data_IF_431949204300
#
_entry.id   IF_431949204300
#
_cell.length_a   1.000
_cell.length_b   1.000
_cell.length_c   1.000
_cell.angle_alpha   90.00
_cell.angle_beta   90.00
_cell.angle_gamma   90.00
#
_symmetry.space_group_name_H-M   'P 1'
#
loop_
_entity.id
_entity.type
_entity.pdbx_description
1 polymer ?
#
# COMPACT_ATOMS: atom_id res chain seq x y z
N UNK A 1 24.66 -98.44 -63.75
CA UNK A 1 24.95 -97.91 -62.17
C UNK A 1 25.00 -96.50 -62.33
N UNK A 2 24.02 -95.65 -62.17
CA UNK A 2 23.80 -94.52 -62.42
C UNK A 2 23.02 -93.26 -60.91
N UNK A 3 23.75 -93.02 -59.79
CA UNK A 3 23.09 -92.08 -59.26
C UNK A 3 22.21 -91.38 -59.41
N UNK A 4 21.54 -90.79 -59.27
CA UNK A 4 20.76 -88.98 -59.27
C UNK A 4 20.76 -88.67 -58.22
N UNK A 5 21.50 -86.89 -57.82
CA UNK A 5 21.29 -86.89 -56.62
C UNK A 5 19.64 -85.90 -56.63
N UNK A 6 19.02 -86.35 -55.23
CA UNK A 6 17.69 -85.34 -54.79
C UNK A 6 18.66 -83.62 -54.82
N UNK A 7 17.39 -83.02 -55.18
CA UNK A 7 17.69 -81.43 -55.24
C UNK A 7 16.63 -81.08 -54.33
N UNK A 8 17.10 -80.69 -53.03
CA UNK A 8 16.26 -80.44 -52.05
C UNK A 8 16.07 -78.25 -51.90
N UNK A 9 14.95 -78.44 -51.96
CA UNK A 9 14.44 -77.08 -52.78
C UNK A 9 14.11 -76.74 -50.97
N UNK A 10 14.42 -75.25 -50.39
CA UNK A 10 14.50 -75.02 -49.43
C UNK A 10 12.93 -73.79 -49.14
N UNK A 11 12.10 -74.28 -47.82
CA UNK A 11 11.29 -73.09 -47.73
C UNK A 11 11.43 -72.64 -47.21
N UNK A 12 11.46 -71.23 -48.01
CA UNK A 12 11.10 -69.80 -47.50
C UNK A 12 9.72 -69.39 -46.41
N UNK A 13 10.41 -69.30 -45.22
CA UNK A 13 9.25 -69.35 -44.21
C UNK A 13 8.75 -67.54 -44.67
N UNK A 14 7.62 -67.23 -44.61
CA UNK A 14 7.00 -65.94 -44.87
C UNK A 14 6.52 -65.19 -43.59
N UNK A 15 7.70 -64.10 -42.75
CA UNK A 15 7.48 -63.84 -41.53
C UNK A 15 6.40 -62.64 -41.41
N UNK A 16 5.26 -62.30 -40.52
CA UNK A 16 4.10 -61.47 -40.87
C UNK A 16 4.84 -60.17 -40.61
N UNK A 17 4.43 -59.23 -41.72
CA UNK A 17 4.78 -57.78 -41.51
C UNK A 17 4.17 -57.15 -40.24
N UNK A 18 4.57 -57.01 -39.03
CA UNK A 18 3.95 -56.06 -38.01
C UNK A 18 3.79 -54.62 -38.23
N UNK A 19 2.79 -54.09 -38.14
CA UNK A 19 2.74 -52.59 -38.04
C UNK A 19 3.13 -51.99 -37.52
N UNK A 20 3.69 -51.09 -38.08
CA UNK A 20 5.07 -49.91 -37.42
C UNK A 20 3.81 -49.08 -36.09
N UNK A 21 3.71 -49.49 -34.93
CA UNK A 21 3.33 -48.34 -33.93
C UNK A 21 4.01 -46.88 -34.26
N UNK A 22 3.60 -46.09 -34.73
CA UNK A 22 4.04 -44.56 -34.81
C UNK A 22 4.23 -44.11 -33.31
N UNK A 23 5.54 -44.16 -32.92
CA UNK A 23 5.09 -43.39 -31.31
C UNK A 23 5.29 -42.18 -31.66
N UNK A 24 4.31 -41.55 -30.84
CA UNK A 24 3.58 -40.49 -30.72
C UNK A 24 4.68 -39.94 -29.55
N UNK A 25 5.68 -38.70 -29.73
CA UNK A 25 6.35 -38.53 -29.13
C UNK A 25 5.85 -37.46 -28.30
N UNK A 26 6.03 -37.55 -26.65
CA UNK A 26 5.23 -36.77 -25.77
C UNK A 26 5.37 -35.53 -26.15
N UNK A 27 4.36 -34.57 -26.52
CA UNK A 27 4.67 -33.16 -26.57
C UNK A 27 4.99 -32.78 -25.09
N UNK A 28 5.69 -32.65 -25.12
CA UNK A 28 6.90 -31.85 -24.34
C UNK A 28 5.79 -30.19 -24.54
N UNK A 29 4.98 -29.95 -23.54
CA UNK A 29 4.72 -28.54 -23.58
C UNK A 29 5.38 -27.72 -22.01
N UNK A 30 6.38 -26.82 -22.78
CA UNK A 30 7.10 -25.85 -22.16
C UNK A 30 6.20 -25.64 -21.14
N UNK A 31 6.69 -26.09 -19.69
CA UNK A 31 6.31 -25.16 -18.66
C UNK A 31 6.20 -23.81 -19.22
N UNK A 32 4.96 -22.92 -18.26
CA UNK A 32 4.95 -21.56 -18.23
C UNK A 32 6.42 -21.08 -17.91
N UNK A 33 7.68 -20.81 -18.67
CA UNK A 33 9.01 -20.65 -18.30
C UNK A 33 8.45 -18.57 -17.27
N UNK A 34 8.55 -19.08 -15.98
CA UNK A 34 8.17 -18.07 -15.65
C UNK A 34 9.45 -16.53 -16.16
N UNK A 35 8.85 -15.98 -16.51
CA UNK A 35 9.37 -14.91 -16.97
C UNK A 35 10.25 -14.27 -15.96
N UNK A 36 11.56 -14.53 -16.47
CA UNK A 36 12.19 -13.73 -15.40
C UNK A 36 12.35 -12.17 -15.51
N UNK A 37 11.73 -11.37 -14.59
CA UNK A 37 11.83 -10.17 -14.05
C UNK A 37 12.78 -9.49 -15.18
N UNK A 38 12.72 -8.01 -15.91
CA UNK A 38 13.60 -7.71 -16.43
C UNK A 38 14.27 -6.35 -15.00
N UNK A 39 15.50 -6.35 -14.74
CA UNK A 39 15.99 -4.88 -14.30
C UNK A 39 15.04 -3.72 -14.13
N UNK A 40 14.61 -3.44 -15.73
CA UNK A 40 13.59 -1.98 -15.22
C UNK A 40 12.16 -2.54 -15.04
N UNK A 41 11.53 -3.78 -14.73
CA UNK A 41 10.46 -4.01 -13.87
C UNK A 41 10.81 -4.35 -12.57
N UNK A 42 11.86 -4.26 -12.48
CA UNK A 42 12.37 -4.92 -10.46
C UNK A 42 12.89 -3.11 -10.86
N UNK A 43 13.30 -2.04 -10.92
CA UNK A 43 13.08 -1.05 -10.51
C UNK A 43 11.92 -0.20 -10.25
N UNK A 44 11.05 -0.64 -11.38
CA UNK A 44 9.62 -0.09 -11.02
C UNK A 44 8.50 -0.47 -9.86
N UNK A 45 8.90 -1.69 -10.11
CA UNK A 45 8.08 -2.35 -8.77
C UNK A 45 8.78 -2.01 -7.47
N UNK A 46 10.26 -2.08 -7.33
CA UNK A 46 10.49 -1.09 -5.93
C UNK A 46 10.14 0.43 -5.63
N UNK A 47 10.09 1.28 -6.52
CA UNK A 47 9.77 2.32 -6.36
C UNK A 47 8.39 2.45 -6.34
N UNK A 48 7.40 1.31 -6.53
CA UNK A 48 5.97 1.26 -6.22
C UNK A 48 5.64 1.18 -4.83
N UNK A 49 6.67 0.55 -4.43
CA UNK A 49 6.86 -0.51 -3.03
C UNK A 49 6.96 0.54 -1.76
N UNK A 50 7.98 1.72 -2.23
CA UNK A 50 8.48 2.58 -1.85
C UNK A 50 7.73 4.29 -1.46
N UNK A 51 6.77 4.28 -2.81
CA UNK A 51 5.52 5.03 -2.54
C UNK A 51 4.75 4.78 -1.92
N UNK A 52 4.07 2.98 -1.76
CA UNK A 52 3.12 2.75 -1.13
C UNK A 52 3.32 2.83 0.25
N UNK A 53 4.75 2.16 0.69
CA UNK A 53 5.14 2.20 1.78
C UNK A 53 5.23 3.46 3.04
N UNK A 54 5.16 4.65 2.52
CA UNK A 54 5.07 5.80 3.18
C UNK A 54 3.61 6.91 2.74
N UNK A 55 3.64 7.66 3.90
CA UNK A 55 3.02 8.95 3.51
C UNK A 55 4.11 10.00 3.33
N UNK A 56 3.87 10.73 2.09
CA UNK A 56 4.94 11.90 1.84
C UNK A 56 4.04 12.96 1.99
N UNK A 57 5.03 14.22 2.92
CA UNK A 57 4.54 15.23 3.51
C UNK A 57 5.28 15.95 2.66
N UNK A 58 4.68 17.11 1.89
CA UNK A 58 5.47 18.15 1.02
C UNK A 58 5.75 18.96 1.74
N UNK A 59 7.25 19.27 1.88
CA UNK A 59 8.35 19.81 2.31
C UNK A 59 8.81 21.47 1.62
N UNK A 60 9.20 21.42 0.29
CA UNK A 60 9.86 22.00 -0.60
C UNK A 60 8.64 21.74 -1.93
N UNK A 61 8.78 23.34 -2.46
CA UNK A 61 7.95 23.60 -3.99
C UNK A 61 9.32 24.79 -4.46
N UNK A 62 9.49 24.05 -5.78
CA UNK A 62 10.19 24.84 -6.67
C UNK A 62 9.96 25.04 -8.10
N UNK A 63 9.85 26.30 -9.08
CA UNK A 63 9.55 26.34 -10.44
C UNK A 63 10.89 25.96 -10.68
N UNK A 64 10.92 25.86 -12.44
CA UNK A 64 12.18 25.70 -13.47
C UNK A 64 13.39 26.36 -12.94
N UNK A 65 12.74 27.92 -12.44
CA UNK A 65 14.23 28.94 -11.87
C UNK A 65 14.88 28.88 -10.86
N UNK A 66 14.34 27.40 -9.57
CA UNK A 66 14.57 27.26 -8.64
C UNK A 66 14.02 28.69 -7.62
N UNK A 67 13.05 28.97 -7.94
CA UNK A 67 11.83 30.50 -7.11
C UNK A 67 10.91 29.36 -6.54
N UNK A 68 10.80 28.98 -4.80
CA UNK A 68 9.79 28.70 -4.65
C UNK A 68 8.60 29.32 -4.92
N UNK A 69 7.57 27.85 -5.03
CA UNK A 69 6.13 28.25 -5.30
C UNK A 69 4.82 28.22 -4.34
N UNK A 70 5.16 29.58 -3.75
CA UNK A 70 4.67 30.07 -2.55
C UNK A 70 2.92 29.90 -2.26
N UNK A 71 2.23 29.77 -3.94
CA UNK A 71 0.97 29.24 -3.67
C UNK A 71 0.80 27.85 -2.87
N UNK A 72 1.74 27.25 -3.11
CA UNK A 72 1.62 25.54 -2.14
C UNK A 72 1.72 25.48 -0.73
N UNK A 73 1.97 26.94 -0.47
CA UNK A 73 1.95 26.34 1.25
C UNK A 73 1.15 27.93 2.14
N UNK A 74 0.12 27.73 1.67
CA UNK A 74 -0.69 29.08 2.33
C UNK A 74 -0.74 28.81 3.82
N UNK A 75 -0.93 29.82 4.74
CA UNK A 75 -0.51 30.12 5.87
C UNK A 75 -1.31 29.01 7.20
N UNK A 76 -2.53 29.05 6.76
CA UNK A 76 -3.84 28.59 7.22
C UNK A 76 -4.19 27.38 6.81
N UNK A 77 -3.28 26.42 6.50
CA UNK A 77 -3.50 25.13 5.89
C UNK A 77 -2.33 24.15 6.37
N UNK A 78 -2.65 22.88 6.94
CA UNK A 78 -1.44 22.03 7.04
C UNK A 78 -1.00 21.85 6.21
N UNK A 79 0.02 21.40 5.64
CA UNK A 79 1.28 20.85 4.47
C UNK A 79 0.48 19.85 3.68
N UNK A 80 0.12 19.49 2.35
CA UNK A 80 -0.09 18.37 1.76
C UNK A 80 0.55 17.14 1.75
N UNK A 81 -0.38 16.07 1.73
CA UNK A 81 0.21 14.87 2.15
C UNK A 81 -0.25 14.46 0.77
N UNK A 82 0.63 13.24 0.47
CA UNK A 82 0.00 12.13 -0.86
C UNK A 82 0.60 10.97 0.11
N UNK A 83 -0.37 9.77 -0.57
CA UNK A 83 -0.46 8.87 -0.33
C UNK A 83 -0.57 7.82 -1.62
N UNK A 84 -0.02 6.63 -1.84
CA UNK A 84 -0.23 6.01 -2.62
C UNK A 84 -1.01 4.61 -2.29
N UNK A 85 -1.57 4.12 -2.59
CA UNK A 85 -2.26 2.80 -2.30
C UNK A 85 -3.16 1.76 -3.40
N UNK A 86 -3.03 0.63 -3.75
CA UNK A 86 -3.89 0.41 -4.59
C UNK A 86 -3.32 0.80 -6.02
N UNK A 87 -2.61 1.74 -6.48
CA UNK A 87 -2.28 2.36 -7.50
C UNK A 87 -3.14 3.72 -7.47
N UNK A 88 -3.57 4.14 -6.84
CA UNK A 88 -4.53 5.12 -6.05
C UNK A 88 -3.86 5.88 -5.36
N UNK A 89 -3.39 7.47 -6.44
CA UNK A 89 -3.05 8.79 -5.45
C UNK A 89 -3.43 9.42 -4.67
N UNK A 90 -3.63 9.60 -3.39
CA UNK A 90 -4.13 10.97 -3.21
C UNK A 90 -3.76 11.36 -2.39
N UNK A 91 -4.15 13.04 -2.43
CA UNK A 91 -3.69 14.25 -1.80
C UNK A 91 -4.96 14.80 -0.77
N UNK A 92 -4.20 15.23 0.00
CA UNK A 92 -5.15 16.56 0.57
C UNK A 92 -4.05 17.53 1.30
N UNK A 93 -4.70 18.72 1.73
CA UNK A 93 -3.83 19.57 2.80
C UNK A 93 -4.38 21.14 2.48
N UNK A 94 -4.61 21.33 1.49
CA UNK A 94 -5.48 22.12 0.97
C UNK A 94 -7.47 22.44 1.11
N UNK A 95 -7.96 22.84 0.36
CA UNK A 95 -9.49 22.87 0.38
C UNK A 95 -9.99 21.50 0.13
N UNK A 96 -9.98 20.76 -0.57
CA UNK A 96 -10.06 19.24 -1.34
C UNK A 96 -9.06 18.57 -1.34
N UNK A 97 -9.96 16.78 -1.00
CA UNK A 97 -8.84 15.98 -0.94
C UNK A 97 -8.75 15.31 -2.52
N UNK A 98 -8.30 15.19 -3.09
CA UNK A 98 -8.25 14.55 -4.57
C UNK A 98 -7.47 13.02 -4.37
N UNK A 99 -8.02 12.42 -5.57
CA UNK A 99 -7.56 11.30 -5.53
C UNK A 99 -7.62 10.72 -7.66
N UNK A 100 -6.58 10.05 -7.91
CA UNK A 100 -6.68 9.74 -8.84
C UNK A 100 -5.76 8.24 -8.79
N UNK A 101 -6.38 7.27 -10.31
CA UNK A 101 -5.25 6.13 -10.80
C UNK A 101 -3.95 6.77 -10.89
N UNK A 102 -2.81 6.33 -10.76
CA UNK A 102 -1.48 6.25 -11.38
C UNK A 102 -0.59 5.21 -11.14
N UNK A 103 0.48 5.52 -12.80
CA UNK A 103 0.74 4.30 -12.86
C UNK A 103 2.33 4.82 -12.91
N UNK A 104 3.65 4.05 -12.83
CA UNK A 104 5.18 4.37 -13.09
C UNK A 104 5.46 3.66 -14.77
N UNK A 105 5.78 4.58 -15.27
CA UNK A 105 6.36 4.23 -16.53
C UNK A 105 7.71 3.29 -16.82
N UNK A 106 7.92 3.08 -17.91
CA UNK A 106 9.35 2.58 -17.95
C UNK A 106 10.22 3.37 -18.16
N UNK A 107 10.48 5.05 -18.04
CA UNK A 107 11.10 5.81 -17.87
C UNK A 107 11.43 6.00 -16.39
N UNK A 108 10.68 5.47 -15.47
CA UNK A 108 10.34 5.63 -14.46
C UNK A 108 9.90 6.83 -13.46
N UNK A 109 8.89 7.94 -14.47
CA UNK A 109 7.73 8.85 -14.37
C UNK A 109 6.42 8.28 -13.75
N UNK A 110 5.91 9.07 -13.05
CA UNK A 110 4.39 8.67 -12.01
C UNK A 110 3.65 9.83 -13.43
N UNK A 111 3.08 8.90 -13.88
CA UNK A 111 1.53 9.08 -14.44
C UNK A 111 0.31 9.23 -13.68
N UNK A 112 -0.23 9.99 -13.30
CA UNK A 112 -1.62 10.23 -12.84
C UNK A 112 -2.49 10.53 -13.77
N UNK A 113 -3.71 9.58 -13.42
CA UNK A 113 -4.96 9.51 -14.38
C UNK A 113 -5.49 11.33 -14.45
N UNK A 114 -7.21 10.29 -14.66
CA UNK A 114 -8.02 11.79 -14.54
C UNK A 114 -7.86 12.00 -12.96
N UNK A 115 -7.79 13.18 -12.38
CA UNK A 115 -7.93 13.58 -10.78
C UNK A 115 -9.52 13.86 -10.44
N UNK A 116 -10.11 13.34 -9.36
CA UNK A 116 -11.64 13.85 -8.98
C UNK A 116 -10.97 14.57 -7.79
N UNK A 117 -11.71 15.04 -7.07
CA UNK A 117 -11.78 16.22 -6.61
C UNK A 117 -13.25 16.14 -5.71
N UNK A 118 -13.35 16.60 -4.02
CA UNK A 118 -14.61 17.26 -2.98
C UNK A 118 -14.79 18.11 -3.94
N UNK A 119 -16.17 19.06 -3.63
CA UNK A 119 -16.21 20.14 -3.88
C UNK A 119 -16.33 20.83 -2.78
N UNK A 120 -15.88 21.41 -1.56
CA UNK A 120 -15.61 22.40 -0.77
C UNK A 120 -15.54 23.80 -1.37
N UNK A 121 -16.08 24.43 -0.46
CA UNK A 121 -16.09 25.78 -1.47
C UNK A 121 -15.05 26.66 0.34
N UNK A 122 -13.81 26.85 -0.04
CA UNK A 122 -12.64 27.55 0.62
C UNK A 122 -12.18 28.84 0.44
N UNK A 123 -11.57 29.41 1.00
CA UNK A 123 -10.77 30.86 0.87
C UNK A 123 -10.53 31.08 -0.59
N UNK A 124 -10.26 31.46 -1.23
CA UNK A 124 -9.46 31.85 -2.76
C UNK A 124 -7.78 31.08 -2.79
N UNK A 125 -7.13 31.10 -1.51
CA UNK A 125 -5.65 30.62 -1.57
C UNK A 125 -6.00 29.05 -1.50
N UNK A 126 -6.35 28.46 -0.68
CA UNK A 126 -6.64 27.31 -0.30
C UNK A 126 -6.95 26.79 -1.91
N UNK A 127 -7.84 27.42 -2.30
CA UNK A 127 -8.63 27.03 -3.97
C UNK A 127 -7.02 26.50 -4.72
N UNK A 128 -6.74 27.75 -4.78
CA UNK A 128 -5.25 28.18 -5.53
C UNK A 128 -3.81 26.99 -5.17
N UNK A 129 -3.91 26.84 -4.21
CA UNK A 129 -3.16 25.59 -3.69
C UNK A 129 -3.23 24.51 -4.47
N UNK A 130 -4.63 23.99 -4.21
CA UNK A 130 -5.14 22.75 -4.78
C UNK A 130 -5.05 22.69 -6.14
N UNK A 131 -5.39 23.75 -6.90
CA UNK A 131 -5.28 23.97 -8.37
C UNK A 131 -3.75 23.45 -8.94
N UNK A 132 -3.06 24.41 -7.93
CA UNK A 132 -1.84 24.25 -8.57
C UNK A 132 -0.82 23.01 -7.98
N UNK A 133 -1.27 22.40 -7.33
CA UNK A 133 -0.50 20.73 -6.90
C UNK A 133 -1.64 19.75 -8.27
N UNK A 134 -2.57 19.96 -7.99
CA UNK A 134 -3.25 18.84 -9.08
C UNK A 134 -2.78 19.36 -10.42
N UNK A 135 -2.22 20.62 -11.10
CA UNK A 135 -1.79 20.90 -11.97
C UNK A 135 -0.48 20.54 -12.22
N UNK A 136 0.44 20.38 -11.07
CA UNK A 136 2.06 20.10 -11.33
C UNK A 136 1.71 18.33 -11.57
N UNK A 137 0.80 17.87 -11.11
CA UNK A 137 0.69 16.16 -10.94
C UNK A 137 0.00 15.29 -11.88
N UNK A 138 -0.92 16.38 -12.99
CA UNK A 138 -1.47 15.94 -13.79
C UNK A 138 -0.63 15.33 -15.02
N UNK A 139 0.51 16.31 -15.14
CA UNK A 139 1.77 15.64 -16.03
C UNK A 139 2.73 14.71 -15.21
N UNK A 140 3.29 14.02 -16.36
CA UNK A 140 4.45 12.99 -15.90
C UNK A 140 5.45 13.40 -15.56
N UNK A 141 5.45 13.04 -13.96
CA UNK A 141 6.68 13.75 -13.06
C UNK A 141 7.70 12.75 -12.93
N UNK A 142 9.01 13.04 -12.94
CA UNK A 142 10.31 12.22 -12.85
C UNK A 142 10.44 11.74 -11.30
N UNK A 143 10.46 10.23 -10.76
CA UNK A 143 10.51 10.40 -9.65
C UNK A 143 11.89 10.45 -9.26
N UNK A 144 12.60 10.98 -8.31
CA UNK A 144 14.04 10.35 -7.14
C UNK A 144 13.59 9.95 -5.88
N UNK A 145 14.15 9.57 -5.27
CA UNK A 145 13.76 8.53 -4.46
C UNK A 145 16.01 8.57 -3.45
N UNK A 146 15.85 9.28 -2.12
CA UNK A 146 16.65 8.89 -1.61
C UNK A 146 16.53 8.34 -0.56
N UNK A 147 16.72 7.42 0.04
CA UNK A 147 16.84 6.14 1.07
C UNK A 147 17.27 6.65 2.65
N UNK A 148 17.36 8.00 2.89
CA UNK A 148 17.92 8.71 4.50
C UNK A 148 16.96 8.24 5.46
N UNK A 149 17.45 8.37 6.83
CA UNK A 149 16.71 8.46 8.19
C UNK A 149 15.00 8.75 7.98
N UNK A 150 15.26 10.10 7.32
CA UNK A 150 14.09 10.62 6.51
C UNK A 150 13.85 10.53 5.31
N UNK A 151 13.13 9.42 4.45
CA UNK A 151 13.52 9.31 2.96
C UNK A 151 12.96 10.62 2.58
N UNK A 152 12.93 10.74 1.39
CA UNK A 152 13.18 11.78 0.36
C UNK A 152 12.63 11.55 -0.76
N UNK A 153 11.36 11.88 -1.10
CA UNK A 153 10.80 11.89 -2.10
C UNK A 153 11.00 13.20 -3.13
N UNK A 154 11.58 13.21 -4.43
CA UNK A 154 11.38 14.07 -5.67
C UNK A 154 10.47 14.24 -6.83
N UNK A 155 9.54 14.97 -6.68
CA UNK A 155 9.04 14.71 -7.64
C UNK A 155 9.12 16.07 -8.78
N UNK A 156 9.54 15.62 -10.05
CA UNK A 156 10.18 16.72 -11.16
C UNK A 156 9.42 16.55 -12.45
N UNK A 157 9.14 18.15 -12.53
CA UNK A 157 7.70 18.07 -14.23
C UNK A 157 8.98 18.00 -15.33
N UNK A 158 8.42 18.48 -16.32
CA UNK A 158 9.24 18.80 -17.42
C UNK A 158 9.85 19.93 -17.63
N UNK A 159 9.03 20.76 -16.98
CA UNK A 159 9.73 22.12 -17.19
C UNK A 159 10.33 22.44 -15.90
N UNK A 160 11.32 21.19 -15.37
CA UNK A 160 11.70 21.56 -14.06
C UNK A 160 10.93 22.37 -12.55
N UNK A 161 9.64 22.04 -12.46
CA UNK A 161 9.14 22.34 -11.44
C UNK A 161 9.77 21.00 -10.41
N UNK A 162 9.86 21.86 -9.20
CA UNK A 162 10.35 20.09 -8.39
C UNK A 162 9.57 19.82 -6.89
N UNK A 163 8.76 19.43 -6.71
CA UNK A 163 8.46 18.97 -4.85
C UNK A 163 9.19 18.21 -5.06
N UNK A 164 9.44 18.48 -3.51
CA UNK A 164 9.94 17.68 -2.32
C UNK A 164 9.35 17.46 -1.24
N UNK A 165 9.04 15.79 -0.97
CA UNK A 165 8.47 15.48 -0.13
C UNK A 165 9.18 15.00 1.32
N UNK A 166 8.76 14.82 2.09
CA UNK A 166 9.62 14.18 3.36
C UNK A 166 8.59 12.76 3.48
N UNK A 167 8.85 11.39 3.69
CA UNK A 167 8.44 9.85 3.72
C UNK A 167 7.89 9.69 5.27
N UNK A 168 7.00 9.51 5.93
CA UNK A 168 6.92 8.45 6.71
C UNK A 168 6.29 7.31 6.57
N UNK A 169 7.43 6.19 7.07
CA UNK A 169 6.51 5.15 6.73
C UNK A 169 5.48 4.61 7.51
N UNK A 170 4.84 3.62 6.74
CA UNK A 170 3.14 3.92 7.34
C UNK A 170 3.46 2.27 8.18
N UNK A 171 2.60 2.11 9.32
CA UNK A 171 2.73 1.26 10.29
C UNK A 171 2.37 0.08 9.54
N UNK A 172 1.95 -0.30 8.34
CA UNK A 172 1.64 -1.84 7.48
C UNK A 172 2.69 -2.30 7.37
N UNK A 173 3.91 -0.91 6.61
CA UNK A 173 5.24 -1.15 5.85
C UNK A 173 5.89 -1.73 7.64
N UNK A 174 5.89 -1.21 8.46
CA UNK A 174 6.83 -1.07 9.61
C UNK A 174 6.53 -2.68 10.18
N UNK A 175 4.80 -3.19 10.53
CA UNK A 175 4.59 -4.22 11.44
C UNK A 175 4.05 -4.83 10.78
N UNK A 176 3.45 -4.76 9.81
CA UNK A 176 2.47 -5.66 9.13
C UNK A 176 1.36 -5.44 9.10
N UNK A 177 0.02 -6.68 8.27
CA UNK A 177 -1.58 -6.35 8.38
C UNK A 177 -1.96 -6.00 9.81
N UNK A 178 -2.67 -4.48 9.72
CA UNK A 178 -3.07 -4.51 11.12
C UNK A 178 -4.36 -6.06 11.51
N UNK A 179 -4.90 -5.63 12.58
CA UNK A 179 -5.95 -6.30 13.06
C UNK A 179 -7.22 -5.20 13.56
N UNK A 180 -7.89 -4.70 12.92
CA UNK A 180 -9.41 -4.22 12.66
C UNK A 180 -10.37 -4.88 13.86
N UNK A 181 -10.48 -3.93 14.85
CA UNK A 181 -11.04 -4.01 15.83
C UNK A 181 -12.47 -2.75 16.57
N UNK A 182 -12.60 -2.86 16.93
CA UNK A 182 -14.49 -1.61 17.52
C UNK A 182 -14.13 -1.48 18.69
N UNK A 183 -13.88 -0.39 19.57
CA UNK A 183 -13.73 -0.10 20.95
C UNK A 183 -15.06 0.70 21.17
N UNK A 184 -15.59 0.81 21.90
CA UNK A 184 -16.51 1.48 22.66
C UNK A 184 -15.68 2.04 23.60
N UNK A 185 -15.56 3.57 23.59
CA UNK A 185 -14.93 4.46 24.44
C UNK A 185 -16.02 5.17 25.66
N UNK A 186 -15.81 4.71 26.48
CA UNK A 186 -16.77 5.56 27.68
C UNK A 186 -16.66 7.20 27.94
N UNK A 187 -17.69 7.83 28.08
CA UNK A 187 -17.50 9.35 28.36
C UNK A 187 -16.90 10.00 29.64
N UNK A 188 -16.42 9.19 30.08
CA UNK A 188 -15.43 9.27 31.28
C UNK A 188 -14.25 8.91 31.41
N UNK A 189 -13.07 9.80 32.07
CA UNK A 189 -11.83 8.80 31.87
C UNK A 189 -11.88 8.49 33.42
N UNK A 190 -11.42 7.72 33.99
CA UNK A 190 -10.68 6.65 34.90
C UNK A 190 -9.60 7.70 35.73
N UNK A 191 -9.61 6.97 37.20
CA UNK A 191 -8.40 7.46 37.55
C UNK A 191 -7.77 6.36 37.69
N UNK A 192 -6.48 6.33 37.16
CA UNK A 192 -5.85 4.90 36.54
C UNK A 192 -3.81 5.13 36.92
N UNK A 193 -3.32 4.54 37.06
CA UNK A 193 -1.98 4.58 36.83
C UNK A 193 -1.68 3.54 35.96
N UNK A 194 -0.99 4.32 34.96
CA UNK A 194 -0.33 3.96 33.78
C UNK A 194 0.82 2.80 34.45
N UNK A 195 0.97 1.65 33.73
CA UNK A 195 2.22 0.97 34.75
C UNK A 195 3.73 1.23 33.45
N UNK A 196 3.07 2.14 32.39
CA UNK A 196 4.86 2.07 31.05
C UNK A 196 4.77 3.64 31.65
N UNK A 197 4.09 4.55 31.96
CA UNK A 197 4.61 6.24 32.23
C UNK A 197 4.31 6.85 32.99
N UNK A 198 3.14 6.36 34.13
CA UNK A 198 2.59 6.69 35.10
C UNK A 198 1.91 7.78 35.34
N UNK A 199 1.19 8.00 33.91
CA UNK A 199 0.07 8.72 33.94
C UNK A 199 -1.61 8.01 34.15
N UNK A 200 -1.72 9.45 35.30
CA UNK A 200 -3.01 9.10 36.41
C UNK A 200 -4.28 9.61 35.71
N UNK A 201 -4.31 9.32 34.53
CA UNK A 201 -5.98 9.33 33.74
C UNK A 201 -5.69 8.32 32.76
N UNK A 202 -6.99 7.78 32.77
CA UNK A 202 -6.93 6.20 31.60
C UNK A 202 -8.12 6.70 30.79
N UNK A 203 -8.24 6.09 29.49
CA UNK A 203 -9.74 6.08 28.47
C UNK A 203 -10.32 4.85 29.53
N UNK A 204 -11.19 4.37 29.71
CA UNK A 204 -12.09 3.33 30.11
C UNK A 204 -13.04 2.80 28.46
N UNK A 205 -12.10 1.73 28.03
CA UNK A 205 -12.78 1.04 26.75
C UNK A 205 -13.27 -0.46 26.95
N UNK A 206 -14.04 -0.98 26.19
CA UNK A 206 -14.52 -2.52 25.74
C UNK A 206 -14.72 -2.27 24.02
N UNK A 207 -13.82 -3.80 23.60
CA UNK A 207 -13.71 -3.71 22.27
C UNK A 207 -15.42 -4.74 22.18
N UNK A 208 -15.99 -4.20 20.88
CA UNK A 208 -17.24 -4.87 20.60
C UNK A 208 -16.86 -5.51 19.16
N UNK A 209 -18.08 -6.50 19.10
CA UNK A 209 -17.53 -7.77 18.10
C UNK A 209 -19.17 -7.47 17.39
N UNK A 210 -18.94 -7.50 15.94
CA UNK A 210 -19.60 -7.42 15.11
C UNK A 210 -19.96 -9.11 13.82
N UNK A 211 -21.10 -9.40 13.24
CA UNK A 211 -21.21 -10.75 12.84
C UNK A 211 -21.16 -9.85 11.41
N UNK A 212 -20.97 -10.73 10.26
CA UNK A 212 -20.84 -10.51 8.70
C UNK A 212 -22.09 -9.79 8.79
N UNK A 213 -23.38 -9.47 8.89
CA UNK A 213 -24.30 -8.58 8.98
C UNK A 213 -24.55 -7.54 9.65
N UNK A 214 -22.90 -6.87 10.19
CA UNK A 214 -22.73 -5.92 10.41
C UNK A 214 -23.52 -5.23 12.17
N UNK A 215 -24.12 -6.60 12.69
CA UNK A 215 -24.99 -6.38 13.70
C UNK A 215 -24.19 -7.38 15.33
N UNK A 216 -24.80 -6.23 16.27
CA UNK A 216 -23.40 -6.35 17.03
C UNK A 216 -23.57 -7.60 18.29
N UNK A 217 -22.57 -8.17 18.19
CA UNK A 217 -22.36 -9.48 19.17
C UNK A 217 -22.83 -9.22 20.26
N UNK A 218 -23.66 -9.70 21.32
CA UNK A 218 -23.70 -9.88 22.67
C UNK A 218 -23.10 -10.79 23.30
N UNK A 219 -22.66 -10.63 24.60
CA UNK A 219 -22.17 -9.35 25.55
C UNK A 219 -21.10 -8.61 24.95
N UNK A 220 -20.96 -7.59 25.06
CA UNK A 220 -19.60 -6.93 24.72
C UNK A 220 -18.62 -7.22 25.53
N UNK A 221 -17.39 -7.20 25.30
CA UNK A 221 -16.62 -7.28 26.09
C UNK A 221 -16.53 -6.44 27.60
N UNK A 222 -15.80 -6.79 28.83
CA UNK A 222 -15.50 -6.27 29.62
C UNK A 222 -14.99 -4.95 29.69
N UNK A 223 -15.62 -3.52 30.60
CA UNK A 223 -15.30 -2.23 30.38
C UNK A 223 -13.41 -2.57 30.85
N UNK A 224 -12.65 -1.75 30.61
CA UNK A 224 -11.06 -1.96 30.90
C UNK A 224 -10.45 -0.29 31.11
N UNK A 225 -9.22 -0.35 31.79
CA UNK A 225 -8.45 0.38 31.60
C UNK A 225 -7.48 0.77 30.41
N UNK A 226 -7.71 1.78 29.50
CA UNK A 226 -7.23 1.73 28.27
C UNK A 226 -5.92 2.49 28.30
N UNK A 227 -4.79 2.17 28.46
CA UNK A 227 -3.90 2.85 28.23
C UNK A 227 -2.68 3.47 27.24
N UNK A 228 -3.26 3.21 25.99
CA UNK A 228 -2.42 3.64 25.03
C UNK A 228 -3.09 4.80 23.96
N UNK A 229 -2.36 5.66 23.56
CA UNK A 229 -3.14 6.55 22.31
C UNK A 229 -3.86 5.83 21.12
N UNK A 230 -5.14 6.33 20.89
CA UNK A 230 -5.66 6.07 19.51
C UNK A 230 -4.73 7.31 18.53
N UNK A 231 -3.65 6.82 17.48
CA UNK A 231 -3.70 8.22 16.47
C UNK A 231 -4.77 8.48 15.77
N UNK A 232 -4.93 9.66 15.69
CA UNK A 232 -6.11 10.43 15.15
C UNK A 232 -7.41 9.94 15.55
N UNK A 233 -7.37 9.99 17.02
CA UNK A 233 -8.84 10.07 17.56
C UNK A 233 -8.61 10.99 18.67
N UNK A 234 -9.32 11.65 19.38
CA UNK A 234 -9.01 12.65 20.40
C UNK A 234 -10.47 12.69 21.39
N UNK A 235 -10.28 12.12 22.46
CA UNK A 235 -11.47 12.18 23.41
C UNK A 235 -11.76 13.08 24.18
N UNK A 236 -13.59 13.19 23.40
CA UNK A 236 -14.19 14.52 23.94
C UNK A 236 -14.97 13.79 25.64
N UNK A 237 -14.64 14.80 26.69
CA UNK A 237 -15.25 14.73 28.27
C UNK A 237 -17.08 14.68 28.18
N UNK A 238 -17.64 13.54 28.45
CA UNK A 238 -18.84 13.96 28.06
C UNK A 238 -19.51 13.01 27.30
N UNK A 239 -19.13 12.54 25.90
CA UNK A 239 -18.93 12.10 24.72
C UNK A 239 -18.84 10.75 25.07
N UNK A 240 -19.56 9.48 24.59
CA UNK A 240 -19.23 7.93 24.55
C UNK A 240 -19.37 7.54 23.14
N UNK A 241 -18.19 6.97 22.59
CA UNK A 241 -17.40 7.14 20.94
C UNK A 241 -17.49 5.12 20.77
N UNK A 242 -18.11 4.90 19.50
CA UNK A 242 -17.50 3.25 18.82
C UNK A 242 -16.38 4.26 17.97
N UNK A 243 -15.14 3.59 18.14
CA UNK A 243 -14.24 3.88 17.37
C UNK A 243 -13.59 2.47 16.51
N UNK A 244 -13.62 2.09 14.91
CA UNK A 244 -12.84 1.46 14.36
C UNK A 244 -11.01 1.82 14.73
N UNK A 245 -10.91 0.74 14.83
CA UNK A 245 -9.29 0.80 15.10
C UNK A 245 -8.30 -0.28 13.99
N UNK A 246 -7.62 0.24 13.46
CA UNK A 246 -6.36 -0.56 13.42
C UNK A 246 -5.47 -0.93 14.43
N UNK A 247 -5.01 -2.12 14.72
CA UNK A 247 -4.46 -2.09 15.72
C UNK A 247 -3.03 -3.30 14.92
N UNK A 248 -1.70 -2.46 15.72
CA UNK A 248 -0.69 -3.32 15.35
C UNK A 248 0.18 -3.89 16.15
N UNK A 249 0.72 -5.13 16.03
CA UNK A 249 1.64 -5.77 16.92
C UNK A 249 3.00 -5.16 16.81
N UNK A 250 3.84 -4.60 18.15
CA UNK A 250 4.87 -4.05 17.51
C UNK A 250 5.78 -5.00 17.82
N UNK A 251 5.57 -6.36 17.82
CA UNK A 251 6.43 -7.52 18.48
C UNK A 251 7.10 -7.16 19.72
N UNK A 252 8.26 -8.30 19.85
CA UNK A 252 8.91 -8.17 21.04
C UNK A 252 8.22 -9.38 22.32
N UNK A 253 8.80 -9.17 23.49
CA UNK A 253 8.39 -10.34 24.32
C UNK A 253 7.10 -10.09 24.85
N UNK A 254 5.81 -10.45 25.31
CA UNK A 254 5.00 -10.20 25.65
C UNK A 254 5.39 -9.46 26.91
N UNK A 255 4.26 -8.12 27.03
CA UNK A 255 4.49 -7.09 27.55
C UNK A 255 5.65 -6.17 27.45
N UNK A 256 6.63 -6.19 26.81
CA UNK A 256 7.05 -5.29 26.64
C UNK A 256 6.74 -3.91 25.95
N UNK A 257 6.24 -3.81 24.33
CA UNK A 257 6.07 -3.13 23.28
C UNK A 257 4.58 -3.28 23.24
N UNK A 258 3.70 -2.10 23.45
CA UNK A 258 2.61 -1.78 23.21
C UNK A 258 1.68 -1.92 22.00
N UNK A 259 1.57 -2.49 21.58
CA UNK A 259 0.42 -2.63 20.82
C UNK A 259 0.48 -0.80 19.99
N UNK A 260 0.84 -0.36 18.68
CA UNK A 260 -0.26 0.87 18.34
C UNK A 260 -1.84 0.95 17.38
N UNK A 261 -2.25 1.76 17.97
CA UNK A 261 -3.81 1.65 17.76
C UNK A 261 -3.99 3.11 16.72
N UNK A 262 -4.34 3.24 15.55
CA UNK A 262 -4.54 4.22 14.51
C UNK A 262 -6.18 4.11 14.35
N UNK A 263 -6.72 5.29 14.46
CA UNK A 263 -8.04 5.43 13.73
C UNK A 263 -8.03 4.64 12.40
N UNK A 264 -9.30 4.10 12.27
CA UNK A 264 -9.79 3.55 10.46
C UNK A 264 -10.97 4.13 10.13
#
# INVERSE_FOLDING_TARGET
>A
MRRIPFLLIPFALLAPLSPLHAQENPSINPSPQEAAATPQADLVAGLRQALENHRWTLATATDGEARRIDALFPEAAPPYILTFTDSMLNFQGGCNSFSSSYDINAQGQLVAGTMQSTMMACGPELMQADTALAALLAQPVQIALTPDAVPQLQLQTAANDTLGLQGQMLPEALYGPATLIFLEIDARQLACRNPRNGQTTCLQARELQFDEQGLRVPPPGPWQPFYDAIEGYTHTPGERNVVRVKRYDRGGAPGTNAPLYVLD
#
